data_IF_593545607401
#
_entry.id   IF_593545607401
#
_cell.length_a   1.000
_cell.length_b   1.000
_cell.length_c   1.000
_cell.angle_alpha   90.00
_cell.angle_beta   90.00
_cell.angle_gamma   90.00
#
_symmetry.space_group_name_H-M   'P 1'
#
loop_
_entity.id
_entity.type
_entity.pdbx_description
1 polymer ?
#
# COMPACT_ATOMS: atom_id res chain seq x y z
N UNK A 1 16.94 6.35 34.96
CA UNK A 1 16.65 5.01 34.69
C UNK A 1 16.73 4.14 34.95
N UNK A 2 15.97 3.86 36.02
CA UNK A 2 15.71 2.63 36.50
C UNK A 2 15.27 1.18 35.80
N UNK A 3 15.70 0.23 35.95
CA UNK A 3 15.50 -0.83 35.11
C UNK A 3 16.07 -0.86 33.72
N UNK A 4 16.70 -0.71 33.54
CA UNK A 4 17.43 -0.44 32.15
C UNK A 4 19.02 -1.44 31.94
N UNK A 5 19.16 -2.29 31.17
CA UNK A 5 20.54 -2.54 31.07
C UNK A 5 21.43 -2.83 30.01
N UNK A 6 22.55 -2.44 30.22
CA UNK A 6 23.59 -2.67 28.62
C UNK A 6 23.95 -4.23 28.63
N UNK A 7 23.61 -4.48 27.45
CA UNK A 7 24.96 -5.79 27.25
C UNK A 7 24.65 -6.19 25.41
N UNK A 8 24.92 -7.10 25.15
CA UNK A 8 25.29 -7.92 23.59
C UNK A 8 23.62 -7.99 23.08
N UNK A 9 23.50 -7.81 21.65
CA UNK A 9 22.32 -8.04 21.14
C UNK A 9 22.71 -9.52 20.98
N UNK A 10 23.42 -10.34 21.21
CA UNK A 10 23.61 -12.07 21.26
C UNK A 10 23.29 -12.21 22.59
N UNK A 11 22.95 -11.52 23.75
CA UNK A 11 22.68 -11.85 25.02
C UNK A 11 21.49 -11.75 25.21
N UNK A 12 20.46 -11.34 24.53
CA UNK A 12 18.99 -10.84 24.10
C UNK A 12 18.34 -11.83 23.34
N UNK A 13 18.78 -12.21 22.29
CA UNK A 13 18.47 -13.27 21.40
C UNK A 13 19.24 -13.86 20.76
N UNK A 14 19.19 -14.98 19.84
CA UNK A 14 19.92 -15.44 18.63
C UNK A 14 19.78 -15.93 17.25
N UNK A 15 20.34 -15.28 16.83
CA UNK A 15 20.24 -14.77 15.03
C UNK A 15 20.36 -16.40 14.49
N UNK A 16 20.23 -17.13 13.67
CA UNK A 16 20.47 -18.16 12.56
C UNK A 16 19.71 -17.48 11.28
N UNK A 17 20.72 -18.30 10.25
CA UNK A 17 20.39 -18.06 8.77
C UNK A 17 19.27 -18.72 8.58
N UNK A 18 18.46 -18.43 7.87
CA UNK A 18 17.21 -19.24 7.08
C UNK A 18 17.88 -20.24 6.16
N UNK A 19 17.04 -20.93 5.76
CA UNK A 19 17.36 -22.44 4.85
C UNK A 19 16.90 -22.15 3.13
N UNK A 20 17.41 -22.92 2.81
CA UNK A 20 17.96 -22.86 1.43
C UNK A 20 16.43 -23.44 1.30
N UNK A 21 15.65 -23.26 -0.05
CA UNK A 21 14.97 -23.44 -0.71
C UNK A 21 14.48 -23.36 -2.48
N UNK A 22 15.33 -23.85 -3.38
CA UNK A 22 15.20 -23.32 -4.57
C UNK A 22 13.90 -23.48 -4.77
N UNK A 23 12.83 -22.50 -6.19
CA UNK A 23 12.40 -22.48 -6.83
C UNK A 23 11.39 -23.80 -7.11
N UNK A 24 12.50 -24.82 -7.45
CA UNK A 24 11.77 -26.18 -8.03
C UNK A 24 11.81 -26.89 -7.17
N UNK A 25 12.20 -26.61 -5.41
CA UNK A 25 11.77 -27.80 -4.45
C UNK A 25 10.48 -27.06 -3.49
N UNK A 26 9.67 -26.32 -4.48
CA UNK A 26 8.48 -25.50 -3.31
C UNK A 26 7.82 -26.38 -4.11
N UNK A 27 6.89 -26.63 -2.99
CA UNK A 27 5.76 -27.34 -2.79
C UNK A 27 4.66 -26.40 -2.43
N UNK A 28 3.26 -26.36 -3.32
CA UNK A 28 2.37 -25.48 -3.11
C UNK A 28 1.37 -25.69 -1.27
N UNK A 29 1.29 -24.70 -0.91
CA UNK A 29 0.94 -25.46 0.77
C UNK A 29 0.62 -23.63 1.47
N UNK A 30 0.51 -23.73 2.55
CA UNK A 30 -0.14 -22.67 3.28
C UNK A 30 1.02 -21.50 4.03
N UNK A 31 2.14 -22.34 4.00
CA UNK A 31 3.37 -21.87 5.22
C UNK A 31 3.95 -20.83 3.99
N UNK A 32 4.07 -19.37 4.65
CA UNK A 32 4.82 -17.90 4.28
C UNK A 32 6.09 -18.42 4.13
N UNK A 33 7.36 -18.51 2.56
CA UNK A 33 7.99 -18.38 2.72
C UNK A 33 9.00 -17.02 2.87
N UNK A 34 9.62 -16.41 3.86
CA UNK A 34 9.70 -15.46 4.48
C UNK A 34 11.27 -15.19 3.74
N UNK A 35 11.09 -14.43 2.67
CA UNK A 35 13.22 -13.58 2.74
C UNK A 35 13.30 -12.37 2.86
N UNK A 36 14.52 -11.87 2.72
CA UNK A 36 14.41 -10.39 3.28
C UNK A 36 13.50 -9.35 2.65
N UNK A 37 13.10 -9.58 1.84
CA UNK A 37 12.08 -8.17 0.49
C UNK A 37 10.03 -9.22 1.92
N UNK A 38 10.06 -9.94 2.42
CA UNK A 38 9.47 -10.13 3.34
C UNK A 38 8.43 -11.27 2.52
N UNK A 39 7.24 -11.94 2.45
CA UNK A 39 6.96 -13.10 1.80
C UNK A 39 7.27 -13.03 0.26
N UNK A 40 7.50 -14.06 -0.27
CA UNK A 40 8.06 -14.60 -1.56
C UNK A 40 7.44 -15.47 -2.28
N UNK A 41 6.57 -15.84 -1.29
CA UNK A 41 5.92 -17.76 -1.68
C UNK A 41 5.36 -18.49 -0.77
N UNK A 42 5.00 -19.41 -1.41
CA UNK A 42 4.79 -20.55 -0.44
C UNK A 42 5.40 -21.71 -0.29
N UNK A 43 5.32 -22.81 0.91
CA UNK A 43 5.13 -23.56 0.73
C UNK A 43 4.30 -24.68 1.77
N UNK A 44 4.93 -26.05 1.66
CA UNK A 44 3.85 -27.27 1.92
C UNK A 44 4.71 -27.55 4.10
N UNK A 45 5.85 -26.73 3.96
CA UNK A 45 6.37 -27.05 5.51
C UNK A 45 6.84 -25.92 6.01
N UNK A 46 6.65 -25.60 7.34
CA UNK A 46 7.27 -24.91 8.41
C UNK A 46 8.47 -25.42 8.41
N UNK A 47 9.84 -24.57 9.09
CA UNK A 47 10.77 -24.36 9.29
C UNK A 47 11.22 -23.99 10.82
N UNK A 48 10.11 -23.27 11.51
CA UNK A 48 10.14 -22.19 12.36
C UNK A 48 8.29 -21.87 12.68
N UNK A 49 8.16 -22.16 14.32
CA UNK A 49 7.34 -21.75 14.37
C UNK A 49 7.04 -20.05 14.73
N UNK A 50 5.95 -19.52 15.04
CA UNK A 50 5.48 -18.39 15.62
C UNK A 50 5.52 -18.01 16.91
N UNK A 51 5.55 -16.85 17.39
CA UNK A 51 6.26 -15.25 16.72
C UNK A 51 7.42 -15.46 15.91
N UNK A 52 7.73 -14.96 15.04
CA UNK A 52 8.71 -15.21 14.49
C UNK A 52 9.31 -13.57 13.90
N UNK A 53 10.70 -13.09 13.94
CA UNK A 53 11.27 -11.93 13.65
C UNK A 53 12.30 -12.50 12.54
N UNK A 54 12.05 -12.07 11.36
CA UNK A 54 13.00 -12.00 10.22
C UNK A 54 13.96 -11.20 9.86
N UNK A 55 15.03 -10.85 9.69
CA UNK A 55 15.46 -9.42 9.27
C UNK A 55 16.51 -9.81 7.71
N UNK A 56 16.35 -9.01 6.92
CA UNK A 56 17.05 -8.75 5.47
C UNK A 56 18.41 -8.93 5.54
N UNK A 57 18.93 -10.42 4.91
CA UNK A 57 20.36 -10.53 5.07
C UNK A 57 21.14 -9.88 3.76
N UNK A 58 20.88 -9.87 2.76
CA UNK A 58 20.94 -9.73 1.33
C UNK A 58 19.94 -9.16 0.71
N UNK A 59 20.07 -8.04 -0.33
CA UNK A 59 18.85 -7.29 -0.96
C UNK A 59 18.55 -6.18 -0.34
N UNK A 60 17.44 -6.48 0.26
CA UNK A 60 16.86 -5.19 1.50
C UNK A 60 17.17 -5.67 2.69
N UNK A 61 18.73 -5.24 3.14
CA UNK A 61 19.22 -5.04 3.88
C UNK A 61 18.91 -4.22 5.39
N UNK A 62 18.54 -5.42 6.76
CA UNK A 62 18.13 -4.69 7.96
C UNK A 62 16.68 -4.67 7.94
N UNK A 63 15.72 -5.18 6.87
CA UNK A 63 14.56 -5.10 6.89
C UNK A 63 13.72 -6.15 8.07
N UNK A 64 12.86 -5.87 8.68
CA UNK A 64 12.49 -6.49 9.71
C UNK A 64 11.02 -7.00 9.47
N UNK A 65 11.00 -8.62 9.60
CA UNK A 65 9.51 -8.99 9.15
C UNK A 65 9.07 -9.50 10.53
N UNK A 66 7.72 -9.53 11.12
CA UNK A 66 6.78 -9.90 11.92
C UNK A 66 6.29 -10.94 11.32
N UNK A 67 6.84 -12.11 12.03
CA UNK A 67 5.59 -13.61 11.41
C UNK A 67 4.22 -14.08 12.71
N UNK A 68 3.34 -14.23 12.37
CA UNK A 68 2.62 -15.16 13.31
C UNK A 68 1.98 -15.88 13.34
N UNK A 69 2.54 -16.69 11.92
CA UNK A 69 1.97 -17.90 11.95
C UNK A 69 3.36 -18.81 11.24
N UNK A 70 3.01 -20.11 11.27
CA UNK A 70 4.65 -20.80 10.88
C UNK A 70 5.11 -20.98 9.79
N UNK A 71 6.33 -20.59 9.30
CA UNK A 71 6.87 -19.90 7.97
C UNK A 71 8.00 -20.87 7.94
N UNK A 72 8.54 -20.69 6.94
CA UNK A 72 9.90 -21.17 6.26
C UNK A 72 10.84 -19.74 5.87
N UNK A 73 11.89 -19.52 7.09
CA UNK A 73 12.76 -18.02 6.75
C UNK A 73 13.72 -18.75 5.82
N UNK A 74 14.02 -17.77 4.76
CA UNK A 74 14.72 -18.16 3.36
C UNK A 74 16.29 -17.92 3.45
N UNK A 75 17.21 -18.42 3.29
CA UNK A 75 18.89 -18.30 3.58
C UNK A 75 19.04 -16.59 2.87
N UNK A 76 18.36 -15.79 2.22
CA UNK A 76 18.49 -15.00 2.19
C UNK A 76 18.09 -14.06 3.25
N UNK A 77 17.63 -14.37 4.19
CA UNK A 77 17.19 -13.75 5.82
C UNK A 77 18.04 -14.13 6.77
N UNK A 78 17.85 -13.60 8.23
CA UNK A 78 18.36 -14.51 9.14
C UNK A 78 16.87 -14.55 9.87
N UNK A 79 16.81 -14.83 11.11
CA UNK A 79 15.81 -15.16 11.76
C UNK A 79 16.18 -15.20 13.45
N UNK A 80 15.11 -14.97 14.24
CA UNK A 80 15.62 -15.30 15.84
C UNK A 80 15.14 -16.49 16.32
N UNK A 81 15.86 -17.29 16.24
CA UNK A 81 15.67 -18.97 16.53
C UNK A 81 15.45 -18.93 18.26
N UNK A 82 15.75 -17.77 18.91
CA UNK A 82 15.70 -18.01 20.30
C UNK A 82 15.44 -16.30 20.64
N UNK A 83 14.70 -16.30 21.51
CA UNK A 83 14.63 -15.13 21.96
C UNK A 83 15.00 -14.67 23.81
N UNK A 84 15.11 -15.70 24.42
CA UNK A 84 16.01 -15.48 25.40
C UNK A 84 15.28 -14.76 26.69
N UNK A 85 14.36 -15.26 26.79
CA UNK A 85 13.18 -14.84 27.36
C UNK A 85 13.30 -13.32 27.30
N UNK A 86 13.27 -12.78 26.68
CA UNK A 86 12.80 -11.31 26.29
C UNK A 86 11.41 -11.20 24.95
N UNK A 87 11.02 -10.41 25.68
CA UNK A 87 9.38 -10.08 24.53
C UNK A 87 9.57 -10.07 23.05
N UNK A 88 9.41 -11.04 22.15
CA UNK A 88 9.52 -11.05 20.78
C UNK A 88 8.92 -9.83 19.78
N UNK A 89 8.06 -9.38 20.45
CA UNK A 89 7.27 -8.01 19.91
C UNK A 89 8.44 -6.94 19.96
N UNK A 90 8.84 -6.67 21.40
CA UNK A 90 9.58 -5.32 21.34
C UNK A 90 11.32 -5.88 21.09
N UNK A 91 11.65 -7.32 20.74
CA UNK A 91 12.72 -7.47 19.46
C UNK A 91 12.55 -7.07 18.42
N UNK A 92 11.44 -7.04 18.23
CA UNK A 92 11.36 -7.02 16.22
C UNK A 92 11.38 -5.49 16.63
N UNK A 93 10.82 -4.65 17.64
CA UNK A 93 10.92 -3.22 16.97
C UNK A 93 12.35 -2.56 17.82
N UNK A 94 13.31 -3.37 18.28
CA UNK A 94 14.42 -2.91 18.25
C UNK A 94 15.33 -3.04 16.93
N UNK A 95 15.42 -4.43 17.02
CA UNK A 95 16.10 -4.94 14.97
C UNK A 95 15.86 -3.35 14.71
N UNK A 96 13.81 -3.10 14.52
CA UNK A 96 14.35 -1.86 13.68
C UNK A 96 14.71 -0.67 13.83
N UNK A 97 15.84 -0.58 14.85
CA UNK A 97 16.28 0.83 15.28
C UNK A 97 18.00 0.93 15.38
N UNK A 98 18.07 -0.57 14.73
CA UNK A 98 19.67 -1.11 14.50
C UNK A 98 19.98 -0.93 13.19
N UNK A 99 21.04 0.31 12.80
CA UNK A 99 21.55 0.40 11.44
C UNK A 99 22.33 -0.53 11.08
N UNK A 100 22.34 -1.59 10.31
CA UNK A 100 22.63 -2.30 9.60
C UNK A 100 22.97 -2.19 8.39
N UNK A 101 24.29 -1.93 8.58
CA UNK A 101 25.03 -1.42 7.16
C UNK A 101 26.13 -2.92 6.34
N UNK A 102 25.77 -3.07 5.85
CA UNK A 102 26.54 -4.20 4.65
C UNK A 102 27.57 -3.80 4.58
N UNK A 103 28.62 -3.56 5.18
CA UNK A 103 30.25 -3.49 5.59
C UNK A 103 30.82 -4.82 5.62
N UNK A 104 30.78 -5.64 4.49
CA UNK A 104 31.64 -6.64 4.40
C UNK A 104 32.40 -6.29 3.02
N UNK A 105 33.70 -7.04 3.02
CA UNK A 105 34.72 -6.94 2.05
C UNK A 105 34.28 -7.85 0.93
N UNK A 106 32.77 -8.21 0.83
CA UNK A 106 32.63 -9.33 0.01
C UNK A 106 32.26 -8.48 -1.22
N UNK A 107 32.04 -9.50 -2.48
CA UNK A 107 31.53 -8.48 -3.64
C UNK A 107 29.87 -8.14 -3.51
N UNK A 108 28.74 -9.00 -2.58
CA UNK A 108 28.18 -8.92 -2.34
C UNK A 108 27.56 -8.94 -0.94
N UNK A 109 27.41 -7.38 -0.66
CA UNK A 109 27.02 -6.93 1.23
C UNK A 109 26.05 -7.71 0.99
N UNK A 110 26.32 -8.23 2.52
CA UNK A 110 25.58 -9.17 3.36
C UNK A 110 25.71 -9.17 4.97
N UNK A 111 24.37 -8.96 5.55
CA UNK A 111 24.70 -8.70 7.31
C UNK A 111 25.73 -10.31 7.69
N UNK A 112 26.62 -10.09 8.63
CA UNK A 112 26.88 -10.93 9.39
C UNK A 112 26.38 -11.01 10.76
N UNK A 113 25.87 -12.22 11.17
CA UNK A 113 24.97 -12.22 12.43
C UNK A 113 25.91 -12.76 13.73
N UNK A 114 27.57 -12.77 13.81
CA UNK A 114 28.52 -12.63 14.84
C UNK A 114 28.89 -11.22 14.93
N UNK A 115 29.02 -10.11 14.01
CA UNK A 115 29.01 -9.04 14.21
C UNK A 115 27.83 -8.57 14.74
N UNK A 116 26.62 -8.91 14.66
CA UNK A 116 25.09 -8.04 15.14
C UNK A 116 25.06 -8.48 16.53
N UNK A 117 25.47 -9.80 16.66
CA UNK A 117 25.45 -10.30 18.18
C UNK A 117 26.41 -9.39 19.17
N UNK A 118 27.29 -8.71 18.41
CA UNK A 118 28.35 -8.31 19.32
C UNK A 118 27.69 -6.80 19.41
N UNK A 119 26.95 -6.15 18.94
CA UNK A 119 26.34 -4.88 19.28
C UNK A 119 26.15 -4.24 20.40
N UNK A 120 26.11 -3.19 20.85
CA UNK A 120 26.10 -2.82 22.32
C UNK A 120 24.38 -2.83 22.20
N UNK A 121 23.29 -3.49 22.88
CA UNK A 121 21.96 -2.85 23.11
C UNK A 121 21.64 -2.38 24.47
N UNK A 122 20.60 -1.43 24.86
CA UNK A 122 19.87 -1.19 25.98
C UNK A 122 18.88 -1.38 25.95
N UNK A 123 18.43 -2.77 27.14
CA UNK A 123 17.01 -3.06 27.03
C UNK A 123 16.23 -3.26 28.49
N UNK A 124 15.42 -2.66 28.56
CA UNK A 124 14.62 -2.99 29.82
C UNK A 124 14.36 -4.18 30.43
N UNK A 125 13.58 -4.11 31.47
CA UNK A 125 12.48 -5.48 32.21
C UNK A 125 11.71 -5.93 31.00
N UNK A 126 11.36 -7.39 31.28
CA UNK A 126 10.91 -7.91 30.40
C UNK A 126 9.16 -7.00 30.48
N UNK A 127 8.72 -6.82 31.60
CA UNK A 127 7.40 -5.65 31.85
C UNK A 127 7.85 -4.66 30.86
N UNK A 128 8.71 -4.09 31.10
CA UNK A 128 8.66 -2.55 30.53
C UNK A 128 8.78 -3.33 28.54
N UNK A 129 9.41 -3.93 28.36
CA UNK A 129 9.62 -4.54 26.95
C UNK A 129 8.10 -4.71 26.50
N UNK A 130 7.18 -5.42 26.67
CA UNK A 130 5.85 -5.76 27.07
C UNK A 130 4.95 -4.49 27.03
N UNK A 131 5.27 -3.50 27.59
CA UNK A 131 4.60 -2.27 27.47
C UNK A 131 5.27 -1.49 26.31
N UNK A 132 5.93 -1.06 26.14
CA UNK A 132 6.59 -0.91 24.33
C UNK A 132 5.97 -1.16 23.36
N UNK A 133 6.12 -2.65 23.15
CA UNK A 133 5.27 -3.30 22.54
C UNK A 133 4.20 -3.15 22.33
N UNK A 134 3.00 -3.16 23.45
CA UNK A 134 1.94 -2.87 22.87
C UNK A 134 1.74 -1.78 22.40
N UNK A 135 2.33 -0.76 22.87
CA UNK A 135 2.57 0.69 22.04
C UNK A 135 2.13 0.82 20.83
N UNK A 136 3.72 -0.02 20.35
CA UNK A 136 3.73 0.40 18.97
C UNK A 136 3.07 -0.80 18.21
N UNK A 137 2.54 -1.84 18.87
CA UNK A 137 1.80 -3.10 18.14
C UNK A 137 0.29 -2.31 17.76
N UNK A 138 0.15 -1.37 19.14
CA UNK A 138 -1.61 -1.11 18.70
C UNK A 138 -1.74 -0.24 17.63
N UNK A 139 -0.18 0.99 17.21
CA UNK A 139 -0.38 1.73 15.79
C UNK A 139 -0.34 0.76 14.66
N UNK A 140 0.66 -0.22 14.61
CA UNK A 140 0.72 -0.85 13.56
C UNK A 140 -0.31 -1.72 13.34
N UNK A 141 -1.17 -2.11 14.36
CA UNK A 141 -2.82 -2.91 14.04
C UNK A 141 -3.58 -1.63 13.88
N UNK A 142 -3.78 -0.58 14.01
CA UNK A 142 -4.62 0.51 13.60
C UNK A 142 -4.05 0.57 12.14
N UNK A 143 -3.11 0.67 11.71
CA UNK A 143 -2.72 0.86 10.46
C UNK A 143 -3.02 -0.50 9.39
N UNK A 144 -2.77 -1.74 10.02
CA UNK A 144 -4.07 -2.60 9.05
C UNK A 144 -4.70 -2.93 9.17
N UNK A 145 -5.24 -2.30 9.82
CA UNK A 145 -6.82 -2.80 9.95
C UNK A 145 -7.41 -1.17 9.51
N UNK A 146 -6.97 -0.67 9.28
CA UNK A 146 -7.22 1.04 7.51
C UNK A 146 -6.89 0.60 6.97
N UNK A 147 -5.68 -0.24 6.50
CA UNK A 147 -5.50 -0.90 5.44
C UNK A 147 -6.71 -2.11 4.87
N UNK A 148 -6.95 -2.68 5.48
CA UNK A 148 -7.92 -4.06 5.22
C UNK A 148 -9.41 -3.13 5.39
N UNK A 149 -9.98 -2.09 5.51
CA UNK A 149 -11.08 -0.93 5.46
C UNK A 149 -11.20 -0.55 4.15
N UNK A 150 -9.76 -0.07 3.62
CA UNK A 150 -9.54 0.79 2.29
C UNK A 150 -9.98 -0.50 1.08
N UNK A 151 -9.53 -1.23 1.47
CA UNK A 151 -9.08 -2.54 0.25
C UNK A 151 -11.45 -3.24 0.36
N UNK A 152 -11.86 -3.07 1.47
CA UNK A 152 -13.23 -3.59 1.48
C UNK A 152 -14.26 -2.04 0.65
N UNK A 153 -13.33 -0.68 1.00
CA UNK A 153 -14.32 0.61 0.62
C UNK A 153 -14.22 0.26 -0.97
N UNK A 154 -13.25 0.28 -1.39
CA UNK A 154 -12.87 0.47 -2.95
C UNK A 154 -13.19 -0.81 -3.96
N UNK A 155 -13.17 -2.54 -2.99
CA UNK A 155 -13.83 -3.36 -3.38
C UNK A 155 -15.34 -3.33 -3.12
N UNK A 156 -15.85 -2.77 -2.40
CA UNK A 156 -17.31 -2.21 -2.35
C UNK A 156 -18.06 -1.34 -3.55
N UNK A 157 -16.91 -0.13 -3.62
CA UNK A 157 -17.58 0.49 -5.01
C UNK A 157 -17.60 -0.06 -6.12
N UNK A 158 -16.06 -1.17 -6.39
CA UNK A 158 -16.53 -1.54 -8.00
C UNK A 158 -17.05 -2.99 -7.55
N UNK A 159 -17.61 -3.56 -7.17
CA UNK A 159 -18.85 -4.37 -7.15
C UNK A 159 -20.03 -3.68 -7.18
N UNK A 160 -19.78 -2.62 -6.82
CA UNK A 160 -21.70 -1.94 -6.84
C UNK A 160 -21.57 -1.64 -8.74
N UNK A 161 -20.57 -1.07 -8.90
CA UNK A 161 -20.32 -0.69 -10.73
C UNK A 161 -20.55 -1.58 -11.46
N UNK A 162 -19.82 -3.01 -10.99
CA UNK A 162 -20.53 -3.56 -12.07
C UNK A 162 -21.55 -4.83 -11.95
N UNK A 163 -22.00 -4.45 -10.99
CA UNK A 163 -23.29 -4.95 -10.33
C UNK A 163 -24.56 -4.03 -11.59
N UNK A 164 -24.18 -2.50 -11.45
CA UNK A 164 -25.34 -1.80 -11.80
C UNK A 164 -24.88 -1.67 -13.56
N UNK A 165 -23.41 -1.86 -13.74
CA UNK A 165 -23.55 -1.05 -14.92
C UNK A 165 -22.98 -2.04 -16.04
N UNK A 166 -22.55 -3.39 -15.59
CA UNK A 166 -21.46 -4.61 -16.45
C UNK A 166 -22.04 -5.36 -16.43
N UNK A 167 -23.14 -5.81 -15.16
CA UNK A 167 -24.39 -6.90 -15.24
C UNK A 167 -25.58 -6.57 -14.90
N UNK A 168 -25.87 -5.21 -15.13
CA UNK A 168 -27.29 -4.39 -15.44
C UNK A 168 -28.51 -4.66 -14.23
N UNK A 169 -27.75 -5.08 -12.90
CA UNK A 169 -28.71 -5.25 -11.64
C UNK A 169 -28.64 -4.15 -11.17
N UNK A 170 -29.28 -2.98 -11.35
CA UNK A 170 -29.68 -1.61 -10.76
C UNK A 170 -30.69 -1.41 -10.00
N UNK A 171 -30.96 -0.73 -9.38
CA UNK A 171 -32.29 -0.89 -8.71
C UNK A 171 -33.24 -0.16 -9.52
N UNK A 172 -34.33 -1.11 -9.99
CA UNK A 172 -35.36 -1.43 -10.89
C UNK A 172 -35.13 -1.60 -12.28
N UNK A 173 -34.31 -2.62 -12.31
CA UNK A 173 -33.84 -3.25 -13.80
C UNK A 173 -34.83 -4.31 -13.96
N UNK A 174 -35.56 -5.12 -12.96
CA UNK A 174 -35.99 -5.78 -13.33
C UNK A 174 -37.54 -5.86 -14.25
N UNK A 175 -38.01 -4.49 -14.39
CA UNK A 175 -38.97 -3.47 -15.08
C UNK A 175 -38.08 -3.15 -16.62
N UNK A 176 -36.98 -3.19 -16.92
CA UNK A 176 -36.17 -2.66 -18.04
C UNK A 176 -36.29 -3.87 -18.92
N UNK A 177 -36.45 -3.28 -20.08
CA UNK A 177 -36.37 -3.97 -21.48
C UNK A 177 -34.92 -3.60 -22.04
N UNK A 178 -34.29 -4.53 -23.12
CA UNK A 178 -33.10 -4.79 -23.27
C UNK A 178 -33.15 -4.92 -24.71
N UNK A 179 -32.03 -3.64 -25.14
CA UNK A 179 -32.04 -3.40 -26.51
C UNK A 179 -30.88 -4.12 -27.44
N UNK A 180 -30.23 -4.44 -28.64
CA UNK A 180 -29.42 -4.97 -28.99
C UNK A 180 -28.25 -3.84 -29.37
N UNK A 181 -26.82 -3.52 -29.06
CA UNK A 181 -25.86 -2.63 -29.22
C UNK A 181 -24.75 -2.89 -29.43
N UNK A 182 -23.92 -2.15 -30.03
CA UNK A 182 -22.32 -2.44 -30.38
C UNK A 182 -21.82 -3.28 -29.21
N UNK A 183 -22.11 -2.72 -27.64
CA UNK A 183 -21.59 -3.16 -26.77
C UNK A 183 -22.19 -4.20 -25.59
N UNK A 184 -23.33 -4.98 -26.70
CA UNK A 184 -23.74 -6.23 -26.58
C UNK A 184 -25.39 -5.76 -26.38
N UNK A 185 -25.93 -6.21 -25.46
CA UNK A 185 -27.76 -6.02 -24.76
C UNK A 185 -27.16 -5.01 -23.55
N UNK A 186 -27.81 -3.88 -24.00
CA UNK A 186 -27.62 -2.78 -22.85
C UNK A 186 -29.11 -2.67 -22.57
N UNK A 187 -29.92 -1.85 -21.21
CA UNK A 187 -31.24 -1.45 -20.91
C UNK A 187 -31.54 -0.58 -22.13
N UNK A 188 -32.82 -0.78 -22.58
CA UNK A 188 -33.35 0.45 -22.98
C UNK A 188 -33.05 1.75 -22.55
N UNK A 189 -32.78 2.71 -23.37
CA UNK A 189 -32.83 4.61 -22.97
C UNK A 189 -30.76 4.15 -23.00
N UNK A 190 -30.10 3.33 -22.37
CA UNK A 190 -28.90 3.63 -22.44
C UNK A 190 -28.26 3.47 -24.00
N UNK A 191 -26.96 4.27 -24.31
CA UNK A 191 -26.39 4.34 -25.70
C UNK A 191 -24.83 4.19 -24.85
N UNK A 192 -24.36 2.92 -26.37
CA UNK A 192 -22.73 3.08 -26.90
C UNK A 192 -22.43 4.81 -26.87
N UNK A 193 -21.70 5.33 -26.34
CA UNK A 193 -21.11 6.70 -26.60
C UNK A 193 -19.30 6.62 -26.93
N UNK A 194 -19.25 7.06 -27.82
CA UNK A 194 -17.67 7.78 -27.30
C UNK A 194 -17.07 7.94 -26.55
N UNK A 195 -15.84 7.70 -26.10
CA UNK A 195 -15.35 8.73 -24.93
C UNK A 195 -15.49 10.13 -25.54
N UNK A 196 -14.50 10.71 -26.57
CA UNK A 196 -14.50 12.05 -27.00
C UNK A 196 -16.02 12.91 -26.34
N UNK A 197 -16.80 11.89 -26.71
CA UNK A 197 -18.12 12.57 -26.43
C UNK A 197 -18.83 12.91 -25.65
N UNK A 198 -18.07 12.30 -24.12
CA UNK A 198 -18.06 12.60 -22.47
C UNK A 198 -17.24 13.10 -21.72
N UNK A 199 -16.03 13.07 -22.25
CA UNK A 199 -14.86 13.28 -22.07
C UNK A 199 -14.07 13.61 -22.51
N UNK A 200 -12.76 14.97 -22.12
CA UNK A 200 -11.85 14.92 -22.58
C UNK A 200 -10.59 15.30 -21.90
N UNK A 201 -10.10 14.02 -22.67
CA UNK A 201 -8.37 13.72 -22.49
C UNK A 201 -7.23 15.02 -22.33
N UNK A 202 -6.91 15.39 -21.53
CA UNK A 202 -5.63 16.87 -21.34
C UNK A 202 -4.48 16.17 -21.00
N UNK A 203 -3.56 16.91 -21.60
CA UNK A 203 -2.20 16.31 -21.68
C UNK A 203 -1.83 16.93 -19.99
N UNK A 204 -0.95 16.33 -19.12
CA UNK A 204 0.16 16.60 -18.21
C UNK A 204 0.91 17.61 -18.85
N UNK A 205 1.79 18.63 -17.61
CA UNK A 205 2.93 19.49 -17.77
C UNK A 205 4.11 18.57 -17.62
N UNK A 206 4.92 18.61 -18.26
CA UNK A 206 6.29 18.72 -17.80
C UNK A 206 6.44 19.01 -16.38
N UNK A 207 7.17 18.25 -15.66
CA UNK A 207 7.77 18.28 -14.43
C UNK A 207 8.88 17.56 -13.54
N UNK A 208 10.28 17.98 -14.50
CA UNK A 208 11.33 17.16 -13.61
C UNK A 208 11.53 16.92 -12.54
N UNK A 209 12.10 15.99 -11.62
CA UNK A 209 12.41 15.93 -10.36
C UNK A 209 13.38 16.88 -9.59
N UNK A 210 13.83 17.86 -10.63
CA UNK A 210 15.15 18.45 -10.09
C UNK A 210 14.24 19.80 -10.02
N UNK A 211 13.26 20.47 -11.09
CA UNK A 211 12.72 21.41 -10.82
C UNK A 211 11.50 21.37 -9.65
N UNK A 212 11.04 20.32 -9.09
CA UNK A 212 9.78 20.57 -7.87
C UNK A 212 10.25 20.70 -7.13
N UNK A 213 9.41 21.61 -6.21
CA UNK A 213 9.37 22.79 -5.46
C UNK A 213 8.69 21.89 -4.06
N UNK A 214 9.16 21.79 -2.76
CA UNK A 214 8.05 20.97 -2.17
C UNK A 214 6.70 22.03 -1.62
N UNK A 215 6.15 20.71 -1.25
CA UNK A 215 4.89 21.66 -1.53
C UNK A 215 3.35 20.06 -1.02
N UNK A 216 2.61 20.38 -1.29
CA UNK A 216 1.27 19.82 -0.53
C UNK A 216 0.71 18.99 -1.67
N UNK A 217 0.92 19.27 -2.64
CA UNK A 217 0.09 19.10 -4.00
C UNK A 217 1.12 18.02 -4.86
N UNK A 218 0.16 16.43 -4.70
CA UNK A 218 1.08 15.39 -4.98
C UNK A 218 0.80 15.24 -6.43
N UNK A 219 2.78 14.88 -6.99
CA UNK A 219 3.01 14.55 -8.52
C UNK A 219 2.52 13.87 -9.61
N UNK A 220 1.74 13.20 -10.35
CA UNK A 220 1.32 12.22 -10.59
C UNK A 220 1.26 12.36 -12.10
N UNK A 221 2.06 10.69 -11.84
CA UNK A 221 2.82 10.40 -13.27
C UNK A 221 1.83 8.91 -13.32
N UNK A 222 2.18 8.38 -14.95
CA UNK A 222 1.42 7.08 -15.00
C UNK A 222 1.42 5.78 -14.19
N UNK A 223 2.60 5.89 -13.28
CA UNK A 223 2.61 5.26 -11.97
C UNK A 223 2.49 5.37 -10.43
N UNK A 224 1.14 6.05 -10.76
CA UNK A 224 0.16 6.61 -10.04
C UNK A 224 1.51 8.22 -9.51
N UNK A 225 1.33 8.39 -7.41
CA UNK A 225 1.85 9.44 -7.10
C UNK A 225 3.40 9.25 -7.18
N UNK A 226 4.54 10.07 -7.40
CA UNK A 226 5.79 10.45 -7.76
C UNK A 226 6.24 11.17 -6.76
N UNK A 227 5.57 11.90 -6.25
CA UNK A 227 6.45 13.41 -5.23
C UNK A 227 5.50 14.28 -5.07
N UNK A 228 5.66 15.06 -4.36
CA UNK A 228 4.71 16.37 -3.77
C UNK A 228 5.93 17.42 -5.08
N UNK A 229 4.81 18.78 -4.90
CA UNK A 229 5.01 20.14 -5.65
C UNK A 229 4.11 21.30 -4.63
N UNK A 230 4.35 22.18 -4.96
CA UNK A 230 3.65 23.42 -4.49
C UNK A 230 2.64 23.88 -5.27
N UNK A 231 2.44 23.60 -6.16
CA UNK A 231 1.54 24.42 -7.17
C UNK A 231 0.76 22.40 -8.08
N UNK A 232 -0.69 22.75 -8.00
CA UNK A 232 -1.67 22.14 -8.69
C UNK A 232 -2.00 23.06 -9.71
N UNK A 233 -2.44 22.21 -10.73
CA UNK A 233 -2.69 22.69 -12.44
C UNK A 233 -4.60 21.89 -12.40
N UNK A 234 -4.55 21.05 -11.64
CA UNK A 234 -6.04 20.51 -11.72
C UNK A 234 -6.74 19.71 -10.13
N UNK A 235 -7.92 20.76 -10.52
CA UNK A 235 -8.63 20.62 -8.72
C UNK A 235 -8.80 19.32 -8.63
N UNK A 236 -9.33 18.94 -7.41
CA UNK A 236 -9.74 17.83 -6.78
C UNK A 236 -11.86 17.64 -6.75
N UNK A 237 -11.98 16.25 -6.83
CA UNK A 237 -11.47 15.06 -7.22
C UNK A 237 -11.11 15.01 -8.92
N UNK A 238 -9.99 14.34 -9.38
CA UNK A 238 -9.87 13.97 -10.59
C UNK A 238 -9.25 12.58 -10.98
N UNK A 239 -9.20 12.28 -12.34
CA UNK A 239 -8.95 11.17 -12.48
C UNK A 239 -7.89 11.22 -13.47
N UNK A 240 -6.89 10.58 -13.79
CA UNK A 240 -5.58 10.57 -14.34
C UNK A 240 -5.15 9.04 -15.32
N UNK A 241 -4.95 9.28 -16.78
CA UNK A 241 -5.44 7.92 -17.01
C UNK A 241 -3.26 8.03 -17.67
N UNK A 242 -2.73 7.03 -17.49
CA UNK A 242 -1.37 6.35 -18.26
C UNK A 242 -1.53 6.64 -19.33
N UNK A 243 -0.52 7.81 -19.73
CA UNK A 243 -0.40 7.81 -21.44
C UNK A 243 0.83 7.18 -21.92
N UNK A 244 2.54 6.89 -21.17
CA UNK A 244 3.32 6.45 -21.25
C UNK A 244 4.19 5.96 -20.27
N UNK A 245 4.89 4.78 -20.41
CA UNK A 245 5.53 3.33 -18.77
C UNK A 245 4.20 3.07 -18.84
N UNK A 246 3.53 2.81 -17.85
CA UNK A 246 1.86 2.07 -17.53
C UNK A 246 0.71 2.72 -18.24
N UNK A 247 1.06 2.24 -19.20
CA UNK A 247 -0.29 2.85 -20.45
C UNK A 247 -1.52 2.32 -19.91
N UNK A 248 -2.55 3.19 -19.85
CA UNK A 248 -3.69 2.54 -19.91
C UNK A 248 -4.04 2.69 -17.75
N UNK A 249 -3.20 2.74 -16.81
CA UNK A 249 -3.31 2.77 -15.68
C UNK A 249 -4.54 3.98 -15.34
N UNK A 250 -5.60 4.22 -14.69
CA UNK A 250 -6.51 4.91 -13.92
C UNK A 250 -6.48 4.83 -12.05
N UNK A 251 -6.02 6.15 -12.37
CA UNK A 251 -5.89 6.58 -11.36
C UNK A 251 -7.02 7.89 -10.97
N UNK A 252 -7.46 7.71 -9.46
CA UNK A 252 -8.45 8.47 -8.75
C UNK A 252 -7.39 9.11 -7.77
N UNK A 253 -7.35 10.66 -8.05
CA UNK A 253 -6.89 11.73 -7.23
C UNK A 253 -7.89 12.63 -6.15
N UNK A 254 -7.52 12.56 -5.19
CA UNK A 254 -8.76 13.12 -4.34
C UNK A 254 -8.23 14.47 -3.81
N UNK A 255 -7.23 14.87 -3.93
CA UNK A 255 -7.09 16.27 -3.68
C UNK A 255 -5.90 17.17 -5.21
N UNK A 256 -6.02 18.22 -5.02
CA UNK A 256 -5.35 19.21 -5.85
C UNK A 256 -4.29 18.67 -6.59
N UNK A 257 -3.82 18.39 -7.20
CA UNK A 257 -2.72 17.46 -7.83
C UNK A 257 -1.87 17.83 -9.23
N UNK A 258 -0.70 17.85 -9.36
CA UNK A 258 -0.16 18.20 -10.84
C UNK A 258 0.13 16.98 -11.75
N UNK A 259 -0.65 16.78 -13.12
CA UNK A 259 -0.18 15.64 -13.52
C UNK A 259 0.49 15.64 -14.24
N UNK A 260 1.59 14.51 -14.69
CA UNK A 260 2.80 15.03 -15.57
C UNK A 260 2.75 14.60 -16.99
N UNK A 261 3.93 14.90 -17.96
CA UNK A 261 3.73 14.35 -19.13
C UNK A 261 3.26 13.08 -19.60
N UNK A 262 3.37 12.13 -19.07
CA UNK A 262 3.52 10.74 -19.05
C UNK A 262 2.23 10.23 -18.68
N UNK A 263 0.97 11.35 -18.12
CA UNK A 263 -0.08 11.30 -18.26
C UNK A 263 -1.56 11.86 -19.04
N UNK A 264 -2.59 11.95 -19.38
CA UNK A 264 -3.38 12.65 -19.48
C UNK A 264 -4.50 12.94 -18.33
N UNK A 265 -5.22 14.06 -17.63
CA UNK A 265 -5.99 14.00 -16.98
C UNK A 265 -7.24 14.29 -17.63
N UNK A 266 -8.07 14.23 -16.73
CA UNK A 266 -9.99 13.69 -17.90
C UNK A 266 -10.62 15.00 -17.29
N UNK A 267 -11.48 15.77 -18.32
CA UNK A 267 -12.79 16.86 -17.82
C UNK A 267 -13.84 15.79 -18.53
N UNK A 268 -14.90 15.26 -17.46
CA UNK A 268 -16.50 15.03 -17.98
C UNK A 268 -17.27 15.60 -17.56
N UNK A 269 -18.68 15.60 -18.54
CA UNK A 269 -19.70 16.00 -17.88
C UNK A 269 -20.78 15.06 -17.65
N UNK A 270 -20.27 13.94 -17.29
CA UNK A 270 -20.83 12.41 -16.46
C UNK A 270 -20.64 12.82 -15.61
N UNK A 271 -21.05 12.25 -14.18
CA UNK A 271 -20.42 12.18 -12.57
C UNK A 271 -19.59 11.20 -12.64
N UNK A 272 -18.55 11.68 -12.27
CA UNK A 272 -16.64 11.40 -12.44
C UNK A 272 -16.68 10.03 -11.71
N UNK A 273 -17.44 9.44 -10.58
CA UNK A 273 -17.28 8.43 -9.79
C UNK A 273 -17.54 7.08 -11.23
N UNK A 274 -18.62 7.50 -11.77
CA UNK A 274 -18.84 7.00 -13.03
C UNK A 274 -18.21 6.39 -14.05
N UNK A 275 -17.32 7.86 -14.19
CA UNK A 275 -16.20 8.04 -15.54
C UNK A 275 -15.30 6.94 -15.06
N UNK A 276 -14.61 7.38 -13.78
CA UNK A 276 -13.28 6.60 -12.98
C UNK A 276 -13.91 4.38 -13.55
N UNK A 277 -14.70 4.04 -13.04
CA UNK A 277 -14.93 3.04 -13.36
C UNK A 277 -14.92 2.40 -14.60
N UNK A 278 -15.69 3.37 -15.76
CA UNK A 278 -15.88 3.02 -17.01
C UNK A 278 -14.37 2.99 -17.58
N UNK A 279 -13.52 3.74 -17.61
CA UNK A 279 -12.59 4.11 -17.85
C UNK A 279 -11.36 3.11 -17.19
N UNK A 280 -11.39 2.22 -16.33
CA UNK A 280 -10.80 1.13 -15.71
C UNK A 280 -10.96 0.07 -16.12
N UNK A 281 -12.51 0.10 -17.07
CA UNK A 281 -13.04 -1.17 -17.86
C UNK A 281 -12.33 -1.31 -19.20
N UNK A 282 -12.01 0.13 -19.76
CA UNK A 282 -11.53 0.08 -20.88
C UNK A 282 -10.07 -0.47 -21.33
N UNK A 283 -9.86 -1.45 -22.32
CA UNK A 283 -8.68 -2.06 -22.97
C UNK A 283 -7.90 -0.85 -23.75
N UNK A 284 -7.26 -0.46 -22.88
CA UNK A 284 -6.60 0.91 -23.54
C UNK A 284 -5.44 -0.28 -24.37
N UNK A 285 -5.18 0.15 -25.71
CA UNK A 285 -4.25 -0.44 -26.32
C UNK A 285 -2.89 0.29 -26.23
N UNK A 286 -1.95 -0.02 -26.53
CA UNK A 286 -0.54 0.66 -27.07
C UNK A 286 -0.67 1.22 -28.54
N UNK A 287 -0.37 2.14 -29.04
CA UNK A 287 0.31 2.40 -30.34
C UNK A 287 1.25 1.73 -30.63
N UNK A 288 1.45 0.96 -31.63
CA UNK A 288 2.39 0.15 -32.09
C UNK A 288 3.47 0.74 -32.81
N UNK A 289 3.95 2.34 -32.45
CA UNK A 289 4.44 3.05 -32.78
C UNK A 289 5.81 3.24 -32.32
N UNK A 290 6.77 3.41 -32.67
CA UNK A 290 8.62 3.48 -32.13
C UNK A 290 8.37 3.87 -31.17
N UNK A 291 7.42 4.82 -30.20
CA UNK A 291 7.62 5.01 -29.06
C UNK A 291 6.30 4.76 -28.32
N UNK A 292 6.42 3.40 -27.86
CA UNK A 292 5.21 2.96 -26.93
C UNK A 292 4.59 4.44 -26.22
N UNK A 293 2.98 4.54 -26.41
CA UNK A 293 2.28 5.21 -25.72
C UNK A 293 0.36 5.21 -25.97
N UNK A 294 -0.33 5.51 -25.34
CA UNK A 294 -1.97 5.71 -25.40
C UNK A 294 -2.39 6.91 -26.18
N UNK A 295 -2.52 6.66 -27.38
CA UNK A 295 -2.55 7.74 -28.41
C UNK A 295 -4.16 7.91 -28.10
N UNK A 296 -4.33 9.28 -28.06
CA UNK A 296 -5.91 10.13 -27.65
C UNK A 296 -6.61 9.62 -28.61
N UNK A 297 -6.41 9.83 -29.50
CA UNK A 297 -7.59 9.57 -30.87
C UNK A 297 -8.07 7.80 -30.63
N UNK A 298 -7.06 7.18 -30.52
CA UNK A 298 -7.08 5.85 -29.85
C UNK A 298 -8.14 5.60 -28.85
N UNK A 299 -7.69 6.32 -27.76
CA UNK A 299 -8.67 6.35 -26.83
C UNK A 299 -10.41 6.79 -26.92
N UNK A 300 -10.35 7.96 -27.52
CA UNK A 300 -11.26 8.84 -28.42
C UNK A 300 -12.45 7.72 -28.56
N UNK A 301 -11.83 7.14 -29.40
CA UNK A 301 -12.30 5.06 -30.13
C UNK A 301 -13.48 4.99 -29.43
N UNK A 302 -12.86 4.61 -28.40
CA UNK A 302 -13.32 3.58 -27.49
C UNK A 302 -14.61 4.53 -27.14
N UNK A 303 -15.37 3.14 -26.94
CA UNK A 303 -16.91 2.73 -26.33
C UNK A 303 -17.02 2.84 -24.91
N UNK A 304 -17.56 4.17 -24.28
CA UNK A 304 -18.16 3.87 -23.14
C UNK A 304 -19.72 3.92 -22.73
N UNK A 305 -20.41 3.73 -21.83
CA UNK A 305 -21.81 3.16 -21.48
C UNK A 305 -22.31 5.01 -21.23
N UNK A 306 -23.23 6.03 -21.83
CA UNK A 306 -24.13 6.71 -21.35
C UNK A 306 -25.48 6.24 -20.68
N UNK A 307 -25.28 6.48 -19.61
CA UNK A 307 -26.50 5.43 -19.04
C UNK A 307 -27.68 6.85 -17.98
N UNK A 308 -28.56 6.41 -18.00
CA UNK A 308 -29.62 7.45 -17.15
C UNK A 308 -29.51 8.28 -15.88
N UNK A 309 -29.11 10.04 -16.35
CA UNK A 309 -28.33 10.76 -15.40
C UNK A 309 -28.46 10.53 -13.75
N UNK A 310 -30.12 9.99 -13.23
CA UNK A 310 -30.62 9.66 -12.09
C UNK A 310 -29.66 8.12 -11.52
N UNK A 311 -28.99 7.48 -12.13
CA UNK A 311 -28.71 6.51 -11.70
C UNK A 311 -27.37 6.47 -11.76
N UNK A 312 -26.66 7.48 -12.44
CA UNK A 312 -25.23 7.65 -12.73
C UNK A 312 -25.14 8.58 -11.61
N UNK A 313 -25.47 9.81 -10.96
CA UNK A 313 -25.94 10.20 -9.57
C UNK A 313 -25.53 9.27 -8.38
N UNK A 314 -26.68 8.32 -8.58
CA UNK A 314 -27.08 7.86 -7.36
C UNK A 314 -25.61 7.00 -6.80
N UNK A 315 -25.01 6.22 -8.05
CA UNK A 315 -24.14 5.73 -7.89
C UNK A 315 -22.84 6.71 -7.33
N UNK A 316 -22.41 7.54 -8.23
CA UNK A 316 -21.65 8.58 -8.09
C UNK A 316 -21.53 8.98 -5.65
N UNK A 317 -22.90 9.54 -5.70
CA UNK A 317 -22.94 9.29 -4.53
C UNK A 317 -22.49 8.52 -3.24
N UNK A 318 -22.60 7.63 -3.95
CA UNK A 318 -21.81 6.36 -3.00
C UNK A 318 -20.78 6.06 -3.34
N UNK A 319 -20.47 6.40 -4.34
CA UNK A 319 -18.95 5.94 -4.96
C UNK A 319 -18.29 7.06 -4.21
N UNK A 320 -18.25 8.25 -3.83
CA UNK A 320 -18.05 9.90 -2.81
C UNK A 320 -17.77 9.40 -1.38
N UNK A 321 -18.71 8.35 -1.17
CA UNK A 321 -18.58 8.34 0.21
C UNK A 321 -18.00 6.85 0.59
N UNK A 322 -17.23 6.32 0.07
CA UNK A 322 -16.59 5.02 -0.06
C UNK A 322 -15.19 5.88 -0.28
N UNK A 323 -15.05 6.55 -0.97
CA UNK A 323 -13.42 7.47 -1.89
C UNK A 323 -13.12 8.43 -0.75
N UNK A 324 -14.56 9.33 -0.10
CA UNK A 324 -13.88 10.09 0.71
C UNK A 324 -13.73 9.14 2.54
N UNK A 325 -13.94 8.15 2.98
CA UNK A 325 -13.89 7.28 3.65
C UNK A 325 -12.24 7.00 3.52
N UNK A 326 -12.37 6.22 2.07
CA UNK A 326 -10.08 5.89 1.98
C UNK A 326 -9.41 6.69 2.28
N UNK A 327 -9.97 7.97 1.69
CA UNK A 327 -8.71 9.26 1.56
C UNK A 327 -8.80 9.30 3.24
N UNK A 328 -9.74 9.66 4.03
CA UNK A 328 -9.47 9.61 5.56
C UNK A 328 -8.48 8.44 6.15
N UNK A 329 -9.25 7.48 5.77
CA UNK A 329 -8.16 6.38 6.49
C UNK A 329 -6.67 6.62 6.07
N UNK A 330 -6.46 6.68 4.79
CA UNK A 330 -4.96 6.94 4.03
C UNK A 330 -3.92 8.48 4.85
N UNK A 331 -5.13 9.31 4.93
CA UNK A 331 -4.50 10.30 5.68
C UNK A 331 -4.16 9.84 7.27
N UNK A 332 -5.21 9.25 7.77
CA UNK A 332 -4.74 8.26 9.31
C UNK A 332 -3.32 7.53 9.02
N UNK A 333 -3.64 6.92 7.88
CA UNK A 333 -2.60 6.01 8.14
C UNK A 333 -1.15 6.73 8.21
N UNK A 334 -1.18 7.80 7.21
CA UNK A 334 0.05 8.92 7.21
C UNK A 334 0.45 9.48 8.38
N UNK A 335 -0.16 9.91 9.34
CA UNK A 335 -0.09 10.36 10.53
C UNK A 335 0.41 9.28 11.76
N UNK A 336 -0.32 8.23 11.65
CA UNK A 336 -0.07 7.01 12.32
C UNK A 336 1.36 6.08 11.95
N UNK A 337 1.76 6.25 11.02
CA UNK A 337 3.40 5.87 10.83
C UNK A 337 4.36 7.04 11.05
N UNK A 338 4.14 8.05 10.82
CA UNK A 338 4.76 9.49 11.65
C UNK A 338 4.94 9.17 13.11
N UNK A 339 3.85 9.23 13.73
CA UNK A 339 3.93 8.93 14.57
C UNK A 339 4.71 7.58 15.81
N UNK A 340 4.67 6.16 14.47
CA UNK A 340 5.15 5.53 15.35
C UNK A 340 6.94 5.63 15.00
N UNK A 341 6.95 6.00 13.87
CA UNK A 341 8.57 6.29 13.89
C UNK A 341 9.28 7.46 14.19
N UNK A 342 8.39 8.12 14.86
CA UNK A 342 9.01 9.24 15.72
C UNK A 342 9.20 8.84 17.44
N UNK A 343 8.03 7.72 17.98
CA UNK A 343 7.65 6.89 19.14
C UNK A 343 8.85 6.01 19.12
N UNK A 344 8.74 4.84 18.25
CA UNK A 344 9.64 4.01 18.09
C UNK A 344 11.36 4.37 18.74
N UNK A 345 12.28 5.41 18.07
CA UNK A 345 13.62 5.20 18.69
C UNK A 345 13.41 5.55 20.09
N UNK A 346 12.39 6.32 20.18
CA UNK A 346 12.37 7.16 21.95
C UNK A 346 11.86 6.00 22.89
N UNK A 347 11.12 5.05 22.97
CA UNK A 347 10.53 4.13 23.64
C UNK A 347 11.99 2.88 23.76
N UNK A 348 12.10 2.94 22.82
CA UNK A 348 13.07 1.15 22.81
C UNK A 348 14.77 1.66 23.22
N UNK A 349 15.21 2.84 22.92
CA UNK A 349 16.51 3.46 23.58
C UNK A 349 15.89 4.05 25.27
N UNK A 350 14.36 4.12 25.70
CA UNK A 350 14.92 4.61 27.06
C UNK A 350 14.56 5.58 27.17
N UNK A 351 14.34 6.38 26.18
CA UNK A 351 14.16 8.34 25.82
C UNK A 351 12.84 8.81 26.43
N UNK A 352 12.08 7.82 25.70
CA UNK A 352 11.04 8.38 27.13
C UNK A 352 10.57 7.38 27.38
N UNK A 353 9.81 7.55 29.19
CA UNK A 353 9.25 6.76 29.44
C UNK A 353 7.77 6.03 29.79
N UNK A 354 8.14 4.84 29.69
CA UNK A 354 6.49 4.84 29.75
C UNK A 354 5.59 4.53 31.12
N UNK A 355 6.34 4.75 32.40
CA UNK A 355 6.32 4.32 33.68
C UNK A 355 4.91 4.90 34.38
N UNK A 356 4.78 6.44 33.84
CA UNK A 356 3.41 6.92 34.50
C UNK A 356 2.58 7.17 33.14
N UNK A 357 2.84 6.13 32.13
CA UNK A 357 1.77 6.58 30.65
C UNK A 357 0.38 5.71 31.24
N UNK A 358 -0.94 5.95 31.60
CA UNK A 358 -2.25 5.02 31.12
C UNK A 358 -2.29 4.49 29.96
N UNK A 359 -2.09 3.15 29.49
CA UNK A 359 -2.45 2.92 28.17
C UNK A 359 -3.91 3.30 27.39
N UNK A 360 -4.71 2.94 28.94
CA UNK A 360 -6.29 3.06 28.88
C UNK A 360 -6.83 4.23 28.50
N UNK A 361 -6.10 5.42 28.67
CA UNK A 361 -6.17 6.68 28.01
C UNK A 361 -5.70 7.22 26.83
N UNK A 362 -4.26 6.44 26.27
CA UNK A 362 -4.31 6.40 25.09
C UNK A 362 -4.58 5.88 24.24
N UNK A 363 -5.39 4.75 24.05
CA UNK A 363 -6.33 3.93 23.38
C UNK A 363 -7.47 4.60 23.11
N UNK A 364 -8.34 5.21 23.93
CA UNK A 364 -9.68 5.97 24.30
C UNK A 364 -9.44 7.57 23.65
N UNK A 365 -8.75 8.12 23.91
CA UNK A 365 -8.39 9.33 22.93
C UNK A 365 -9.02 9.42 21.91
N UNK A 366 -8.22 8.36 20.97
CA UNK A 366 -8.34 8.64 19.25
C UNK A 366 -9.53 7.77 18.80
N UNK A 367 -10.50 7.34 19.36
CA UNK A 367 -11.66 6.63 19.41
C UNK A 367 -12.94 7.27 19.69
N UNK A 368 -12.59 8.45 19.71
CA UNK A 368 -13.83 9.47 19.96
C UNK A 368 -13.05 11.15 19.08
#
# INVERSE_FOLDING_TARGET
MNGWRETSLGDVLTLQRGFDLPARDRVDGPVPIVSSSGVTGWHDVAKAEPPGVVIGRYGSLGSVHWITEPYWPLNTSLWVKDFKGNDPRYLSYLMRTISIDGSSASAVPGVNRNHLHRLPVLVPSVDTQRRIAAVLSAIDELIEINVHRIDLLEGLAASLYHEWFVRFRFPGHEAMEFVDSVLGRIPAGWAPTRLCDLAALRYGKPLPAATRRPGPYPVVSSAGVVGEHDEAIVPAPGIVIGRKGNIGSVWWIDQPFFPIDTTYYVETSIPLGLMYWQLRDLAFIDSHAAVPGLSREQAYGLFVLAVDDSLATRFDAIHRVCFDSVEALRGQNRRLAVTRDLLLPRLVTGRLDLSEVDLGDLLTAELS
#
